data_IF_412908413917
#
_entry.id   IF_412908413917
#
_cell.length_a   1.000
_cell.length_b   1.000
_cell.length_c   1.000
_cell.angle_alpha   90.00
_cell.angle_beta   90.00
_cell.angle_gamma   90.00
#
_symmetry.space_group_name_H-M   'P 1'
#
loop_
_entity.id
_entity.type
_entity.pdbx_description
1 polymer ?
#
# COMPACT_ATOMS: atom_id res chain seq x y z
N UNK A 1 74.02 4.03 -32.84
CA UNK A 1 72.48 4.99 -32.31
C UNK A 1 71.61 4.03 -32.09
N UNK A 2 71.16 3.64 -30.48
CA UNK A 2 70.49 2.38 -30.31
C UNK A 2 69.12 2.73 -30.35
N UNK A 3 68.34 1.20 -30.81
CA UNK A 3 67.20 1.22 -31.42
C UNK A 3 65.72 1.20 -29.86
N UNK A 4 65.17 1.75 -30.38
CA UNK A 4 63.32 2.41 -30.24
C UNK A 4 62.33 0.88 -30.13
N UNK A 5 62.48 0.18 -28.63
CA UNK A 5 61.53 -0.96 -28.03
C UNK A 5 60.26 -0.43 -28.70
N UNK A 6 59.64 -1.23 -29.56
CA UNK A 6 57.68 -1.02 -29.29
C UNK A 6 57.19 -1.72 -28.41
N UNK A 7 56.29 -1.03 -27.75
CA UNK A 7 55.58 -2.45 -26.74
C UNK A 7 54.35 -2.25 -27.49
N UNK A 8 54.22 -3.52 -27.76
CA UNK A 8 52.26 -3.68 -28.61
C UNK A 8 51.65 -4.51 -27.06
N UNK A 9 50.71 -3.32 -26.56
CA UNK A 9 49.71 -3.31 -25.77
C UNK A 9 48.79 -4.27 -26.04
N UNK A 10 48.40 -5.63 -25.95
CA UNK A 10 47.54 -6.08 -26.58
C UNK A 10 46.50 -6.31 -25.17
N UNK A 11 45.00 -5.74 -25.71
CA UNK A 11 43.79 -5.21 -24.69
C UNK A 11 43.34 -6.63 -24.74
N UNK A 12 43.03 -7.20 -23.34
CA UNK A 12 42.05 -8.86 -23.09
C UNK A 12 40.55 -8.07 -23.13
N UNK A 13 40.04 -8.24 -24.15
CA UNK A 13 38.70 -7.84 -23.97
C UNK A 13 37.68 -8.80 -23.13
N UNK A 14 37.14 -8.44 -21.72
CA UNK A 14 36.24 -9.20 -21.19
C UNK A 14 35.46 -9.55 -22.17
N UNK A 15 35.14 -10.79 -22.31
CA UNK A 15 33.51 -11.60 -23.21
C UNK A 15 32.64 -12.10 -21.61
N UNK A 16 31.60 -10.88 -21.92
CA UNK A 16 30.46 -11.04 -20.87
C UNK A 16 29.44 -12.01 -21.77
N UNK A 17 29.75 -13.08 -21.13
CA UNK A 17 28.82 -13.95 -21.37
C UNK A 17 27.51 -13.59 -20.96
N UNK A 18 26.34 -12.97 -21.89
CA UNK A 18 25.42 -13.23 -21.26
C UNK A 18 24.59 -14.23 -20.48
N UNK A 19 24.69 -14.43 -20.00
CA UNK A 19 23.71 -15.98 -19.28
C UNK A 19 22.36 -15.66 -19.41
N UNK A 20 21.28 -15.88 -20.50
CA UNK A 20 19.80 -15.87 -20.91
C UNK A 20 19.53 -16.71 -19.70
N UNK A 21 18.78 -16.46 -18.57
CA UNK A 21 18.20 -17.29 -17.91
C UNK A 21 16.85 -17.64 -18.26
N UNK A 22 17.05 -18.76 -18.04
CA UNK A 22 15.91 -19.74 -19.07
C UNK A 22 15.13 -19.73 -17.71
N UNK A 23 13.95 -19.53 -18.00
CA UNK A 23 12.45 -18.74 -17.00
C UNK A 23 12.23 -20.49 -16.86
N UNK A 24 12.67 -20.89 -15.71
CA UNK A 24 12.45 -22.70 -15.47
C UNK A 24 10.86 -23.02 -15.18
N UNK A 25 10.21 -23.21 -16.05
CA UNK A 25 8.84 -23.87 -15.81
C UNK A 25 8.87 -24.80 -14.66
N UNK A 26 7.80 -24.83 -13.88
CA UNK A 26 8.01 -25.78 -12.62
C UNK A 26 6.57 -27.14 -13.24
N UNK A 27 7.22 -28.16 -12.69
CA UNK A 27 5.91 -29.26 -12.89
C UNK A 27 5.05 -29.30 -12.19
N UNK A 28 4.86 -28.89 -10.54
CA UNK A 28 4.26 -28.46 -9.14
C UNK A 28 4.96 -27.99 -8.33
N UNK A 29 3.84 -27.09 -8.22
CA UNK A 29 3.67 -25.71 -7.10
C UNK A 29 3.05 -26.53 -5.99
N UNK A 30 3.33 -26.95 -4.44
CA UNK A 30 2.16 -26.79 -3.71
C UNK A 30 2.46 -25.85 -2.67
N UNK A 31 1.40 -25.14 -2.36
CA UNK A 31 1.73 -24.24 -1.14
C UNK A 31 0.74 -24.31 0.42
N UNK A 32 1.43 -24.92 1.51
CA UNK A 32 0.97 -25.80 2.37
C UNK A 32 -0.80 -24.68 3.02
N UNK A 33 -1.62 -25.40 3.91
CA UNK A 33 -2.11 -24.98 4.73
C UNK A 33 -1.66 -23.87 4.93
N UNK A 34 -2.51 -22.06 5.21
CA UNK A 34 -1.70 -20.93 5.53
C UNK A 34 -0.05 -20.89 5.05
N UNK A 35 0.28 -21.50 4.73
CA UNK A 35 1.67 -20.55 4.36
C UNK A 35 1.70 -19.44 2.67
N UNK A 36 2.70 -18.85 2.82
CA UNK A 36 2.73 -17.81 2.06
C UNK A 36 4.03 -18.06 1.08
N UNK A 37 3.67 -17.62 -0.33
CA UNK A 37 4.70 -18.31 -1.36
C UNK A 37 4.82 -17.03 -1.86
N UNK A 38 6.52 -16.76 -2.03
CA UNK A 38 6.68 -14.68 -2.40
C UNK A 38 7.48 -15.25 -3.82
N UNK A 39 6.50 -14.93 -4.99
CA UNK A 39 6.81 -15.13 -6.51
C UNK A 39 8.47 -14.39 -6.27
N UNK A 40 9.43 -14.99 -6.95
CA UNK A 40 10.52 -14.24 -7.73
C UNK A 40 10.92 -13.08 -8.34
N UNK A 41 12.05 -12.41 -8.43
CA UNK A 41 12.26 -10.98 -8.64
C UNK A 41 11.56 -10.76 -10.23
N UNK A 42 11.36 -11.58 -10.94
CA UNK A 42 10.88 -11.75 -12.04
C UNK A 42 9.46 -11.44 -11.96
N UNK A 43 8.82 -11.71 -11.00
CA UNK A 43 7.45 -11.68 -10.85
C UNK A 43 6.78 -12.43 -11.59
N UNK A 44 7.23 -13.70 -12.18
CA UNK A 44 6.30 -14.46 -13.43
C UNK A 44 6.39 -16.05 -12.60
N UNK A 45 5.37 -16.68 -12.88
CA UNK A 45 5.13 -17.70 -12.52
C UNK A 45 4.60 -18.95 -13.41
N UNK A 46 5.45 -20.08 -13.56
CA UNK A 46 4.73 -21.14 -15.13
C UNK A 46 4.94 -22.01 -14.06
N UNK A 47 3.81 -22.74 -14.33
CA UNK A 47 3.59 -24.26 -13.28
C UNK A 47 2.53 -24.86 -14.12
N UNK A 48 2.79 -26.74 -14.41
CA UNK A 48 2.21 -27.50 -14.98
C UNK A 48 0.94 -27.55 -13.77
N UNK A 49 1.07 -27.84 -12.88
CA UNK A 49 0.26 -27.87 -11.63
C UNK A 49 0.22 -27.18 -10.28
N UNK A 50 -0.81 -26.39 -10.23
CA UNK A 50 -0.57 -25.66 -8.97
C UNK A 50 -1.23 -26.04 -7.89
N UNK A 51 -1.06 -26.13 -6.47
CA UNK A 51 -1.97 -26.48 -5.28
C UNK A 51 -1.65 -25.85 -4.12
N UNK A 52 -3.05 -25.22 -4.34
CA UNK A 52 -3.27 -24.08 -2.99
C UNK A 52 -3.81 -24.87 -2.03
N UNK A 53 -3.40 -25.49 -0.69
CA UNK A 53 -4.23 -25.82 0.19
C UNK A 53 -4.98 -24.30 1.29
N UNK A 54 -5.81 -24.72 2.10
CA UNK A 54 -6.34 -23.71 2.72
C UNK A 54 -6.07 -22.67 3.13
N UNK A 55 -6.39 -21.48 2.69
CA UNK A 55 -5.85 -20.36 3.40
C UNK A 55 -4.38 -19.96 2.46
N UNK A 56 -3.96 -20.52 2.00
CA UNK A 56 -2.46 -20.73 1.21
C UNK A 56 -2.40 -19.45 0.79
N UNK A 57 -1.76 -18.22 0.75
CA UNK A 57 -1.10 -17.14 -0.29
C UNK A 57 -0.02 -17.35 -1.00
N UNK A 58 -0.75 -17.06 -2.59
CA UNK A 58 0.45 -16.91 -3.16
C UNK A 58 0.56 -15.56 -3.76
N UNK A 59 1.85 -15.24 -3.10
CA UNK A 59 2.87 -13.34 -3.71
C UNK A 59 3.12 -12.73 -4.38
N UNK A 60 2.50 -11.61 -4.97
CA UNK A 60 3.34 -11.31 -6.44
C UNK A 60 4.01 -10.05 -5.90
N UNK A 61 5.47 -9.28 -6.51
CA UNK A 61 5.50 -8.07 -6.17
C UNK A 61 4.43 -7.15 -6.20
N UNK A 62 4.44 -5.79 -5.71
CA UNK A 62 3.55 -4.76 -6.03
C UNK A 62 3.95 -4.00 -6.88
N UNK A 63 3.66 -2.85 -7.33
CA UNK A 63 3.94 -1.98 -8.76
C UNK A 63 4.60 -2.75 -9.79
N UNK A 64 4.32 -4.02 -10.16
CA UNK A 64 4.81 -4.92 -11.25
C UNK A 64 3.91 -5.20 -11.71
N UNK A 65 4.20 -6.02 -13.37
CA UNK A 65 3.21 -6.62 -13.61
C UNK A 65 3.36 -8.38 -13.21
N UNK A 66 2.71 -9.17 -12.44
CA UNK A 66 2.86 -10.30 -12.26
C UNK A 66 1.98 -11.21 -13.32
N UNK A 67 2.94 -12.24 -13.37
CA UNK A 67 2.55 -13.30 -14.22
C UNK A 67 2.10 -14.59 -13.74
N UNK A 68 1.24 -15.43 -13.68
CA UNK A 68 0.23 -16.80 -13.28
C UNK A 68 -0.07 -17.47 -14.45
N UNK A 69 0.59 -18.59 -14.78
CA UNK A 69 0.42 -19.41 -15.79
C UNK A 69 0.02 -21.06 -15.12
N UNK A 70 -0.94 -21.33 -14.60
CA UNK A 70 -1.03 -22.84 -14.54
C UNK A 70 -1.91 -23.63 -15.09
N UNK A 71 -1.77 -24.30 -15.76
CA UNK A 71 -2.45 -25.71 -16.34
C UNK A 71 -3.54 -26.00 -15.97
N UNK A 72 -3.18 -26.80 -14.35
CA UNK A 72 -3.81 -27.15 -13.59
C UNK A 72 -4.44 -26.74 -11.98
N UNK A 73 -5.02 -26.35 -11.55
CA UNK A 73 -5.04 -25.52 -10.44
C UNK A 73 -5.75 -26.30 -9.54
N UNK A 74 -5.24 -26.77 -8.75
CA UNK A 74 -6.71 -27.84 -7.04
C UNK A 74 -6.35 -26.04 -6.09
N UNK A 75 -7.29 -25.33 -5.87
CA UNK A 75 -7.71 -24.43 -4.86
C UNK A 75 -8.33 -24.79 -3.83
N UNK A 76 -8.00 -24.64 -2.31
CA UNK A 76 -8.94 -25.12 -1.08
C UNK A 76 -9.47 -23.78 -0.83
N UNK A 77 -10.31 -23.80 0.29
CA UNK A 77 -10.87 -22.75 0.87
C UNK A 77 -10.25 -21.09 1.95
N UNK A 78 -10.48 -19.95 0.70
CA UNK A 78 -10.00 -18.93 1.42
C UNK A 78 -8.56 -18.40 1.41
N UNK A 79 -8.11 -19.09 -0.10
CA UNK A 79 -6.53 -19.16 -0.94
C UNK A 79 -6.81 -17.36 -0.99
N UNK A 80 -5.46 -16.96 -1.32
CA UNK A 80 -4.96 -15.75 -1.78
C UNK A 80 -3.77 -15.81 -2.82
N UNK A 81 -4.32 -14.81 -3.66
CA UNK A 81 -3.42 -14.36 -4.65
C UNK A 81 -3.46 -13.12 -4.93
N UNK A 82 -2.25 -12.34 -4.45
CA UNK A 82 -2.39 -11.15 -4.70
C UNK A 82 -1.03 -10.02 -4.78
N UNK A 83 -0.99 -8.79 -5.44
CA UNK A 83 -0.22 -7.81 -5.44
C UNK A 83 -0.65 -6.67 -4.61
N UNK A 84 -1.01 -6.92 -3.87
CA UNK A 84 -1.61 -5.37 -3.07
C UNK A 84 -0.35 -4.55 -2.79
N UNK A 85 -0.82 -3.00 -2.87
CA UNK A 85 0.37 -2.03 -2.42
C UNK A 85 0.16 -2.02 -0.94
N UNK A 86 1.41 -1.72 -0.36
CA UNK A 86 1.73 -1.59 1.43
C UNK A 86 0.67 -0.42 1.56
N UNK A 87 0.00 -0.42 2.92
CA UNK A 87 -0.62 0.73 2.91
C UNK A 87 0.69 1.67 3.86
N UNK A 88 0.76 3.25 3.53
CA UNK A 88 1.70 4.58 3.94
C UNK A 88 1.24 4.55 5.38
N UNK A 89 2.36 4.95 5.70
CA UNK A 89 3.04 5.05 7.40
C UNK A 89 2.20 6.21 7.75
N UNK A 90 1.27 6.36 8.76
CA UNK A 90 1.36 7.62 9.64
C UNK A 90 2.22 8.56 9.63
N UNK A 91 1.96 9.75 9.74
CA UNK A 91 2.92 11.15 10.09
C UNK A 91 3.32 11.23 11.59
N UNK A 92 4.46 12.04 11.64
CA UNK A 92 4.77 11.78 13.20
C UNK A 92 5.32 13.24 13.36
N UNK A 93 4.98 14.45 14.48
CA UNK A 93 5.39 15.49 14.34
C UNK A 93 5.09 16.36 12.83
N UNK A 94 6.04 16.56 12.46
CA UNK A 94 5.64 17.63 11.30
C UNK A 94 5.75 16.81 10.08
N UNK A 95 6.40 15.65 10.46
CA UNK A 95 6.06 14.37 8.60
C UNK A 95 4.68 14.00 9.18
N UNK A 96 4.40 14.14 7.32
CA UNK A 96 3.15 13.80 6.21
C UNK A 96 2.50 12.58 6.65
N UNK A 97 1.66 12.03 6.33
CA UNK A 97 0.90 10.61 6.25
C UNK A 97 1.91 10.31 5.39
N UNK A 98 2.68 8.89 5.01
CA UNK A 98 3.05 8.58 3.78
C UNK A 98 2.36 7.90 2.97
N UNK A 99 2.01 8.13 1.40
CA UNK A 99 0.95 7.70 0.53
C UNK A 99 1.29 5.97 0.68
N UNK A 100 -0.46 5.34 -0.23
CA UNK A 100 0.00 3.74 -0.27
C UNK A 100 0.69 3.22 -1.54
N UNK A 101 1.23 2.20 -1.28
CA UNK A 101 2.09 2.19 -2.53
C UNK A 101 0.65 1.30 -3.82
N UNK A 102 1.00 1.26 -4.97
CA UNK A 102 0.19 0.88 -6.02
C UNK A 102 -0.03 -0.45 -5.53
N UNK A 103 -0.62 -1.30 -6.23
CA UNK A 103 -0.89 -2.68 -6.48
C UNK A 103 -0.18 -2.52 -8.00
N UNK A 104 0.24 -4.25 -7.91
CA UNK A 104 0.81 -4.80 -9.14
C UNK A 104 -0.44 -4.90 -10.32
N UNK A 105 0.00 -4.90 -11.52
CA UNK A 105 -1.26 -5.58 -12.72
C UNK A 105 -0.78 -7.20 -12.56
N UNK A 106 -2.12 -7.57 -12.83
CA UNK A 106 -1.89 -9.74 -13.12
C UNK A 106 -2.55 -10.32 -14.15
N UNK A 107 -1.66 -10.72 -14.43
CA UNK A 107 -2.50 -11.83 -15.93
C UNK A 107 -2.13 -13.30 -15.25
N UNK A 108 -3.18 -13.60 -15.22
CA UNK A 108 -3.85 -15.02 -14.56
C UNK A 108 -4.29 -16.02 -15.71
N UNK A 109 -3.96 -17.03 -15.67
CA UNK A 109 -4.20 -18.16 -16.64
C UNK A 109 -4.19 -19.30 -15.80
N UNK A 110 -5.22 -19.84 -15.48
CA UNK A 110 -5.98 -20.60 -14.66
C UNK A 110 -7.12 -21.72 -15.31
N UNK A 111 -6.29 -23.01 -15.36
CA UNK A 111 -7.16 -24.15 -15.41
C UNK A 111 -7.75 -25.13 -13.92
N UNK A 112 -9.29 -24.23 -13.42
CA UNK A 112 -9.13 -25.06 -12.09
C UNK A 112 -9.98 -26.36 -12.31
N UNK A 113 -9.52 -27.49 -11.94
CA UNK A 113 -9.88 -29.35 -11.61
C UNK A 113 -10.95 -28.97 -10.35
N UNK A 114 -10.30 -28.12 -9.20
CA UNK A 114 -10.89 -27.73 -7.84
C UNK A 114 -11.18 -26.58 -7.37
N UNK A 115 -11.82 -26.01 -7.03
CA UNK A 115 -11.85 -24.34 -6.51
C UNK A 115 -13.12 -24.58 -4.94
N UNK A 116 -12.22 -24.27 -3.69
CA UNK A 116 -13.08 -23.92 -2.80
C UNK A 116 -13.30 -22.24 -3.10
N UNK A 117 -12.34 -21.56 -2.38
CA UNK A 117 -12.52 -19.71 -2.60
C UNK A 117 -11.25 -19.13 -2.73
N UNK A 118 -11.25 -18.40 -3.85
CA UNK A 118 -10.07 -17.76 -4.09
C UNK A 118 -10.47 -16.31 -4.18
N UNK A 119 -9.11 -15.60 -4.18
CA UNK A 119 -9.38 -14.32 -3.72
C UNK A 119 -7.98 -13.32 -4.29
N UNK A 120 -8.12 -12.76 -5.35
CA UNK A 120 -7.39 -12.20 -6.29
C UNK A 120 -7.22 -10.56 -5.80
N UNK A 121 -6.67 -10.21 -5.70
CA UNK A 121 -6.10 -8.70 -4.42
C UNK A 121 -4.87 -8.11 -5.26
N UNK A 122 -5.54 -7.17 -6.02
CA UNK A 122 -4.30 -6.11 -6.64
C UNK A 122 -4.66 -4.66 -6.17
N UNK A 123 -5.09 -4.52 -5.26
CA UNK A 123 -5.80 -3.39 -4.52
C UNK A 123 -4.56 -2.42 -4.45
N UNK A 124 -4.69 -0.47 -4.24
CA UNK A 124 -3.92 -0.36 -4.08
C UNK A 124 -3.70 0.28 -2.17
N UNK A 125 -2.47 0.33 -1.91
CA UNK A 125 -2.52 0.70 -0.32
C UNK A 125 -3.08 1.68 0.30
N UNK A 126 -3.36 1.69 1.47
CA UNK A 126 -4.56 3.15 1.98
C UNK A 126 -3.31 4.07 2.36
N UNK A 127 -3.45 5.59 2.39
CA UNK A 127 -2.78 6.08 2.72
C UNK A 127 -2.89 6.35 4.21
N UNK A 128 -0.92 6.98 4.44
CA UNK A 128 -0.89 7.03 6.33
C UNK A 128 -1.75 8.13 6.68
N UNK A 129 -2.18 8.07 7.59
CA UNK A 129 -2.79 9.50 8.46
C UNK A 129 -2.10 10.15 8.25
N UNK A 130 -2.68 11.81 8.80
CA UNK A 130 -1.29 12.74 9.33
C UNK A 130 -1.52 13.19 10.87
N UNK A 131 -0.32 13.93 11.01
CA UNK A 131 0.39 14.53 12.33
C UNK A 131 -0.71 15.39 12.99
N UNK A 132 -0.78 14.90 14.06
CA UNK A 132 -1.79 15.70 14.88
C UNK A 132 -0.67 17.23 15.58
N UNK A 133 -0.91 18.34 15.65
CA UNK A 133 -0.49 19.61 16.02
C UNK A 133 -0.52 19.35 17.64
N UNK A 134 0.41 19.47 18.16
CA UNK A 134 0.43 19.93 19.66
C UNK A 134 -0.85 21.57 20.51
N UNK A 135 -1.39 21.08 21.58
CA UNK A 135 -2.02 22.62 21.85
C UNK A 135 -0.45 23.36 22.38
N UNK A 136 -0.44 24.63 21.82
CA UNK A 136 -0.14 25.32 22.58
C UNK A 136 0.23 25.81 24.10
N UNK A 137 0.99 26.40 25.23
CA UNK A 137 0.90 26.66 26.01
C UNK A 137 0.02 27.89 26.45
N UNK A 138 -1.22 27.54 27.77
CA UNK A 138 -2.77 28.49 27.41
C UNK A 138 -2.11 29.98 28.01
N UNK A 139 -1.15 29.98 28.82
CA UNK A 139 -0.75 31.92 29.20
C UNK A 139 -1.96 31.75 30.45
N UNK A 140 -1.69 33.17 30.48
CA UNK A 140 -2.15 34.05 32.01
C UNK A 140 -2.91 34.95 31.59
N UNK A 141 -4.29 35.09 31.66
CA UNK A 141 -5.35 36.16 31.39
C UNK A 141 -4.84 37.27 32.29
N UNK A 142 -4.76 38.66 31.98
CA UNK A 142 -4.92 39.85 33.16
C UNK A 142 -5.95 39.73 33.92
N UNK A 143 -5.06 40.06 35.32
CA UNK A 143 -6.34 39.55 36.54
C UNK A 143 -6.16 40.92 37.34
N UNK A 144 -7.19 41.35 38.19
CA UNK A 144 -6.80 42.20 39.12
C UNK A 144 -6.89 41.20 40.68
N UNK A 145 -6.04 42.11 41.41
CA UNK A 145 -5.45 41.36 43.35
C UNK A 145 -6.06 42.56 43.61
N UNK A 146 -6.05 42.44 44.74
CA UNK A 146 -6.49 43.35 46.14
C UNK A 146 -5.03 42.87 46.97
N UNK A 147 -4.15 43.67 46.72
CA UNK A 147 -3.37 43.98 48.39
C UNK A 147 -3.53 44.83 49.24
N UNK A 148 -3.13 43.97 50.50
CA UNK A 148 -2.55 45.09 51.80
C UNK A 148 -1.57 46.24 51.87
N UNK A 149 -1.29 46.94 51.24
CA UNK A 149 -0.15 47.66 51.55
C UNK A 149 -0.02 48.89 52.98
N UNK A 150 1.28 48.80 53.60
CA UNK A 150 1.48 49.77 54.20
C UNK A 150 1.84 51.00 53.85
N UNK A 151 1.19 52.56 54.50
CA UNK A 151 1.52 53.49 54.35
C UNK A 151 2.71 53.78 54.88
N UNK A 152 3.52 55.54 54.64
CA UNK A 152 4.40 55.62 55.00
C UNK A 152 3.83 56.14 56.30
N UNK A 153 2.83 55.91 56.86
CA UNK A 153 2.87 56.28 58.58
C UNK A 153 2.66 55.30 58.96
N UNK A 154 2.78 54.23 58.70
CA UNK A 154 1.98 52.97 58.93
C UNK A 154 0.74 51.85 59.13
N UNK A 155 -0.18 52.83 58.37
CA UNK A 155 -1.73 52.32 58.20
C UNK A 155 -1.87 51.45 57.09
N UNK A 156 -2.63 50.43 57.27
CA UNK A 156 -2.74 49.55 56.10
C UNK A 156 -3.92 50.23 55.25
N UNK A 157 -3.38 50.06 53.99
CA UNK A 157 -4.38 50.75 53.02
C UNK A 157 -4.63 49.25 51.63
N UNK A 158 -5.96 49.09 51.03
CA UNK A 158 -6.27 48.44 50.61
C UNK A 158 -5.73 48.61 48.58
N UNK A 159 -5.04 48.45 47.92
CA UNK A 159 -4.73 48.90 46.76
C UNK A 159 -5.31 47.53 45.59
N UNK A 160 -5.83 47.90 44.83
CA UNK A 160 -6.07 47.43 43.74
C UNK A 160 -5.46 47.49 42.80
N UNK A 161 -4.45 46.31 42.27
CA UNK A 161 -3.56 46.20 41.29
C UNK A 161 -3.72 45.12 40.13
N UNK A 162 -3.37 45.38 38.90
CA UNK A 162 -3.68 45.50 38.14
C UNK A 162 -2.41 44.22 37.95
N UNK A 163 -2.43 43.11 37.67
CA UNK A 163 -0.96 41.83 37.66
C UNK A 163 -1.78 41.70 36.06
N UNK A 164 -0.43 41.99 35.41
CA UNK A 164 -0.26 41.84 33.68
C UNK A 164 -0.61 40.16 33.33
N UNK A 165 -0.99 39.76 32.71
CA UNK A 165 -1.04 38.74 32.41
C UNK A 165 0.46 38.17 31.41
N UNK A 166 0.40 36.85 31.02
CA UNK A 166 1.80 36.18 30.21
C UNK A 166 0.93 35.54 28.76
N UNK A 167 1.39 36.04 27.81
CA UNK A 167 0.78 35.48 26.53
C UNK A 167 1.11 33.62 26.30
N UNK A 168 0.02 33.27 25.98
CA UNK A 168 0.26 31.79 25.67
C UNK A 168 1.22 31.34 24.42
N UNK A 169 1.63 30.41 24.27
CA UNK A 169 2.36 29.74 22.94
C UNK A 169 1.27 29.54 21.94
N UNK A 170 1.98 29.52 20.62
CA UNK A 170 1.06 28.90 19.32
C UNK A 170 0.67 27.35 19.62
N UNK A 171 -0.15 27.10 19.34
CA UNK A 171 -0.86 25.63 18.82
C UNK A 171 0.88 24.82 17.81
N UNK A 172 0.92 24.09 18.03
CA UNK A 172 1.49 23.58 16.51
C UNK A 172 0.97 22.84 15.58
N UNK A 173 1.71 23.18 14.36
CA UNK A 173 0.96 22.90 12.72
C UNK A 173 0.52 20.99 13.41
N UNK A 174 -0.54 20.72 12.05
CA UNK A 174 -1.07 19.44 11.92
C UNK A 174 -0.63 19.00 10.42
N UNK A 175 -0.36 17.79 9.91
CA UNK A 175 0.07 17.60 8.41
C UNK A 175 -1.12 16.81 7.70
N UNK A 176 -1.25 16.83 6.62
CA UNK A 176 -2.04 16.25 5.89
C UNK A 176 -1.95 14.57 5.77
N UNK A 177 -2.49 13.68 5.64
CA UNK A 177 -2.56 12.47 5.19
C UNK A 177 -1.82 12.04 3.85
N UNK A 178 -1.16 10.73 3.85
CA UNK A 178 -0.90 10.30 2.51
C UNK A 178 -2.40 9.93 1.72
N UNK A 179 -1.84 9.95 0.01
CA UNK A 179 -2.77 9.53 -0.77
C UNK A 179 -2.98 7.88 -0.72
N UNK A 180 -3.99 7.30 -1.11
CA UNK A 180 -4.30 6.22 -1.68
C UNK A 180 -3.69 5.59 -2.56
N UNK A 181 -2.61 4.17 -2.94
CA UNK A 181 -2.62 3.78 -4.31
C UNK A 181 -3.42 3.40 -5.13
N UNK A 182 -2.96 3.15 -6.12
CA UNK A 182 -4.16 3.26 -7.34
C UNK A 182 -4.32 1.30 -7.05
N UNK A 183 -5.44 0.76 -7.62
CA UNK A 183 -5.39 -0.67 -7.74
C UNK A 183 -4.60 -1.43 -9.41
N UNK A 184 -3.85 -2.39 -9.33
CA UNK A 184 -3.48 -2.81 -10.31
C UNK A 184 -4.40 -3.58 -11.39
N UNK A 185 -4.80 -3.66 -12.60
CA UNK A 185 -5.46 -4.54 -13.63
C UNK A 185 -5.36 -5.34 -13.58
N UNK A 186 -6.75 -6.56 -13.82
CA UNK A 186 -6.28 -7.88 -13.76
C UNK A 186 -6.89 -8.54 -15.17
N UNK A 187 -5.97 -9.06 -16.12
CA UNK A 187 -6.77 -9.76 -16.88
C UNK A 187 -6.54 -11.31 -16.73
N UNK A 188 -7.76 -11.67 -16.49
CA UNK A 188 -7.62 -13.61 -15.77
C UNK A 188 -8.98 -13.96 -16.83
N UNK A 189 -7.73 -14.96 -16.63
CA UNK A 189 -8.33 -16.39 -18.31
C UNK A 189 -8.49 -17.81 -17.35
N UNK A 190 -9.62 -18.05 -17.04
CA UNK A 190 -9.68 -19.06 -16.62
C UNK A 190 -10.65 -20.55 -17.30
N UNK A 191 -10.27 -21.70 -17.05
CA UNK A 191 -11.42 -22.79 -17.42
C UNK A 191 -11.59 -23.95 -16.09
N UNK A 192 -12.88 -24.79 -16.53
CA UNK A 192 -13.15 -25.04 -15.07
C UNK A 192 -13.38 -26.68 -15.58
N UNK A 193 -12.90 -27.59 -14.31
CA UNK A 193 -13.69 -29.11 -14.88
C UNK A 193 -14.71 -29.46 -13.62
N UNK A 194 -15.75 -29.38 -14.77
CA UNK A 194 -17.34 -29.53 -14.45
C UNK A 194 -18.10 -28.59 -13.47
N UNK A 195 -17.79 -27.50 -13.14
CA UNK A 195 -18.32 -26.21 -12.56
C UNK A 195 -18.62 -25.04 -12.20
N UNK A 196 -19.21 -24.49 -12.25
CA UNK A 196 -19.26 -22.75 -12.86
C UNK A 196 -18.96 -21.85 -11.45
N UNK A 197 -17.90 -21.24 -11.63
CA UNK A 197 -17.09 -20.36 -10.67
C UNK A 197 -18.22 -19.24 -10.61
N UNK A 198 -18.71 -18.87 -9.29
CA UNK A 198 -19.27 -17.80 -8.73
C UNK A 198 -18.32 -16.22 -8.59
N UNK A 199 -18.43 -15.44 -8.79
CA UNK A 199 -17.84 -14.45 -8.73
C UNK A 199 -18.22 -13.38 -7.74
N UNK A 200 -17.65 -12.68 -6.75
CA UNK A 200 -17.86 -11.70 -6.16
C UNK A 200 -19.13 -11.83 -5.11
N UNK A 201 -19.35 -12.61 -4.42
CA UNK A 201 -20.47 -13.47 -3.49
C UNK A 201 -19.12 -14.14 -2.31
N UNK A 202 -19.60 -12.83 -1.52
CA UNK A 202 -19.19 -13.40 0.09
C UNK A 202 -19.51 -14.65 0.96
N UNK A 203 -20.78 -14.77 0.29
CA UNK A 203 -21.56 -15.87 1.33
C UNK A 203 -21.33 -17.10 0.75
N UNK A 204 -20.88 -17.32 -0.36
CA UNK A 204 -20.18 -18.83 -0.74
C UNK A 204 -18.92 -19.10 -0.35
N UNK A 205 -18.56 -20.59 0.08
CA UNK A 205 -17.04 -20.79 0.55
C UNK A 205 -16.95 -21.85 -0.58
N UNK A 206 -17.60 -22.39 -1.32
CA UNK A 206 -17.14 -22.94 -2.89
C UNK A 206 -17.20 -23.01 -4.19
N UNK A 207 -16.47 -23.16 -4.91
CA UNK A 207 -16.46 -22.71 -6.35
C UNK A 207 -16.59 -20.71 -6.34
N UNK A 208 -15.62 -20.52 -5.59
CA UNK A 208 -15.84 -18.69 -5.49
C UNK A 208 -14.97 -18.13 -5.87
N UNK A 209 -15.01 -17.31 -6.10
CA UNK A 209 -14.00 -15.96 -6.54
C UNK A 209 -14.32 -14.52 -6.27
N UNK A 210 -13.26 -14.17 -5.45
CA UNK A 210 -13.56 -12.49 -5.21
C UNK A 210 -12.07 -12.05 -5.98
N UNK A 211 -12.64 -11.15 -6.68
CA UNK A 211 -11.98 -10.09 -7.33
C UNK A 211 -11.74 -8.22 -6.71
N UNK A 212 -10.24 -7.96 -6.44
CA UNK A 212 -10.68 -6.84 -5.60
C UNK A 212 -9.14 -6.26 -6.44
N UNK A 213 -9.83 -4.87 -7.43
CA UNK A 213 -8.94 -4.01 -7.96
C UNK A 213 -8.78 -2.55 -7.46
N UNK A 214 -9.77 -2.22 -6.56
CA UNK A 214 -9.86 -0.93 -6.18
C UNK A 214 -8.62 -0.23 -5.75
N UNK A 215 -8.52 1.18 -5.63
CA UNK A 215 -7.57 2.16 -4.99
C UNK A 215 -7.99 1.73 -3.62
N UNK A 216 -6.80 2.56 -2.93
CA UNK A 216 -6.70 2.67 -1.64
C UNK A 216 -7.42 3.82 -0.96
N UNK A 217 -7.43 4.06 -0.16
CA UNK A 217 -8.38 5.13 0.51
C UNK A 217 -7.25 6.12 1.24
N UNK A 218 -7.54 7.18 0.63
CA UNK A 218 -6.78 8.88 1.32
C UNK A 218 -6.88 8.51 2.90
N UNK A 219 -5.20 9.05 3.47
CA UNK A 219 -5.41 9.13 5.04
C UNK A 219 -5.93 10.46 5.58
N UNK A 220 -6.35 10.51 6.57
CA UNK A 220 -7.11 11.31 7.22
C UNK A 220 -5.91 12.73 7.78
N UNK A 221 -6.07 14.01 7.52
CA UNK A 221 -5.38 14.68 7.92
C UNK A 221 -5.42 15.25 9.40
N UNK A 222 -4.46 15.22 9.88
CA UNK A 222 -4.35 16.06 11.58
C UNK A 222 -5.03 17.12 11.82
N UNK A 223 -5.61 16.70 13.27
CA UNK A 223 -6.14 18.16 13.51
C UNK A 223 -4.77 19.45 14.55
N UNK A 224 -5.22 20.37 13.68
CA UNK A 224 -4.01 21.54 14.28
C UNK A 224 -4.25 21.72 15.90
N UNK A 225 -3.23 21.73 16.31
CA UNK A 225 -3.24 22.18 17.86
C UNK A 225 -4.10 23.61 18.07
N UNK A 226 -4.10 23.65 19.47
CA UNK A 226 -4.60 25.04 20.15
C UNK A 226 -3.82 26.16 20.76
N UNK A 227 -3.90 27.33 19.79
CA UNK A 227 -2.83 28.27 20.93
C UNK A 227 -3.78 28.73 22.10
N UNK A 228 -2.45 29.08 23.20
CA UNK A 228 -3.14 30.04 24.07
C UNK A 228 -3.50 31.37 24.18
N UNK A 229 -3.52 31.87 24.97
CA UNK A 229 -4.08 33.18 25.44
C UNK A 229 -3.34 34.28 24.20
N UNK A 230 -4.03 35.05 23.68
CA UNK A 230 -3.10 36.04 22.62
C UNK A 230 -2.49 35.31 21.73
N UNK A 231 -2.27 34.26 21.76
CA UNK A 231 -1.56 33.52 20.35
C UNK A 231 -2.66 32.61 19.38
N UNK A 232 -1.98 32.12 18.38
CA UNK A 232 -2.62 31.75 17.39
C UNK A 232 -2.76 29.67 17.44
N UNK A 233 -3.96 29.56 16.57
CA UNK A 233 -4.03 27.97 16.22
C UNK A 233 -2.91 27.59 15.59
N UNK A 234 -2.73 26.49 15.28
CA UNK A 234 -1.47 25.75 14.38
C UNK A 234 -2.15 25.75 13.09
N UNK A 235 -2.54 25.59 11.93
CA UNK A 235 -2.75 25.05 10.98
C UNK A 235 -2.54 23.62 10.01
N UNK A 236 -3.27 22.96 9.42
CA UNK A 236 -3.03 22.38 8.19
C UNK A 236 -1.87 22.47 7.27
N UNK A 237 -1.01 21.55 7.64
CA UNK A 237 -0.19 21.76 6.35
C UNK A 237 -0.61 20.35 5.14
N UNK A 238 -0.06 20.92 3.59
CA UNK A 238 -0.60 20.24 2.68
C UNK A 238 -0.20 19.84 1.72
N UNK A 239 0.33 18.83 1.66
CA UNK A 239 0.91 18.48 0.27
C UNK A 239 0.10 18.27 -1.18
N UNK A 240 0.60 18.01 -2.23
CA UNK A 240 0.04 17.54 -3.34
C UNK A 240 -0.43 15.79 -3.73
N UNK A 241 -1.65 15.97 -3.38
CA UNK A 241 -2.54 14.75 -3.53
C UNK A 241 -2.46 14.39 -5.01
N UNK A 242 -2.09 13.17 -5.38
CA UNK A 242 -2.19 12.30 -6.14
C UNK A 242 -3.23 11.17 -6.09
N UNK A 243 -4.70 11.09 -6.22
CA UNK A 243 -5.66 10.20 -6.16
C UNK A 243 -4.80 9.20 -6.78
N UNK A 244 -5.21 8.20 -6.15
CA UNK A 244 -5.84 6.96 -6.34
C UNK A 244 -6.37 6.11 -7.94
N UNK A 245 -6.09 5.43 -8.78
CA UNK A 245 -7.37 4.87 -9.71
C UNK A 245 -7.57 3.14 -9.31
N UNK A 246 -8.95 3.07 -9.31
CA UNK A 246 -9.29 1.37 -9.84
C UNK A 246 -8.57 0.87 -11.36
N UNK A 247 -8.23 -0.11 -10.54
CA UNK A 247 -8.04 -0.91 -12.00
C UNK A 247 -9.02 -1.38 -12.63
N UNK A 248 -8.76 -2.31 -14.23
CA UNK A 248 -9.44 -2.35 -14.85
C UNK A 248 -9.57 -4.18 -14.41
N UNK A 249 -10.81 -4.87 -15.00
CA UNK A 249 -10.93 -6.38 -14.93
C UNK A 249 -11.07 -6.59 -16.42
N UNK A 250 -10.60 -7.45 -17.00
CA UNK A 250 -10.36 -8.21 -17.66
C UNK A 250 -11.26 -9.65 -17.83
N UNK A 251 -12.18 -10.15 -17.86
CA UNK A 251 -12.52 -11.86 -17.06
C UNK A 251 -12.83 -12.57 -18.64
N UNK A 252 -12.21 -13.53 -19.09
CA UNK A 252 -12.44 -14.83 -19.77
C UNK A 252 -12.40 -15.94 -19.88
N UNK A 253 -13.75 -16.25 -19.99
CA UNK A 253 -13.48 -17.99 -20.06
C UNK A 253 -13.28 -18.57 -21.36
N UNK A 254 -12.24 -19.35 -20.94
CA UNK A 254 -11.22 -20.18 -21.64
C UNK A 254 -12.56 -21.31 -22.55
N UNK A 255 -12.92 -22.20 -21.64
CA UNK A 255 -14.13 -22.90 -22.31
C UNK A 255 -15.19 -22.69 -23.41
N UNK A 256 -15.65 -21.39 -22.88
CA UNK A 256 -16.62 -20.57 -24.00
C UNK A 256 -15.99 -20.51 -24.98
N UNK A 257 -15.13 -19.57 -25.36
CA UNK A 257 -14.15 -19.31 -26.72
C UNK A 257 -13.86 -20.42 -27.44
N UNK A 258 -13.41 -21.79 -26.81
CA UNK A 258 -13.68 -22.97 -27.69
C UNK A 258 -14.82 -23.67 -28.47
N UNK A 259 -15.50 -23.24 -27.96
CA UNK A 259 -17.20 -23.80 -28.04
C UNK A 259 -17.93 -22.99 -29.28
N UNK A 260 -17.19 -21.54 -29.53
CA UNK A 260 -17.61 -20.59 -30.65
C UNK A 260 -16.97 -21.01 -31.94
N UNK A 261 -15.69 -21.84 -32.09
CA UNK A 261 -14.79 -22.16 -32.71
C UNK A 261 -14.75 -23.01 -33.48
N UNK A 262 -15.23 -24.43 -32.81
CA UNK A 262 -16.09 -25.14 -32.73
C UNK A 262 -17.62 -25.06 -33.98
N UNK A 263 -17.97 -24.34 -33.88
CA UNK A 263 -19.17 -23.92 -34.33
C UNK A 263 -19.28 -23.10 -35.78
N UNK A 264 -18.23 -22.64 -36.04
CA UNK A 264 -18.06 -22.04 -37.56
C UNK A 264 -17.20 -23.11 -38.37
N UNK A 265 -17.05 -24.38 -38.13
CA UNK A 265 -16.25 -25.58 -39.20
C UNK A 265 -17.89 -26.30 -39.33
#
# INVERSE_FOLDING_TARGET
MRAKLLITVVALLPVVHATLAQQKRLSKLEISKKETFVVGPENVLKVDTLILHDKATLQFAPRQQGVLEAKVAYVGKKCLITSKGKDGEPGKGEQFGTNGENGGDLSLVLGFEKLGSLTIDTRGGNGGDGANGKNGYVGEEPRTETRTVKDSKGNFKTEVVSVPGKPGTKGSDATMGGSGGSGGNIMFVYSTSGFIPIFNNEQRDRNSIIVLHTAGTNGISGFPGRGGFQSQDGVVRYKEVEPGRDGELMLVNADQEASLTQAEE
#
